data_IF_287535854677
#
_entry.id   IF_287535854677
#
_cell.length_a   1.000
_cell.length_b   1.000
_cell.length_c   1.000
_cell.angle_alpha   90.00
_cell.angle_beta   90.00
_cell.angle_gamma   90.00
#
_symmetry.space_group_name_H-M   'P 1'
#
loop_
_entity.id
_entity.type
_entity.pdbx_description
1 polymer ?
#
# COMPACT_ATOMS: atom_id res chain seq x y z
N UNK A 1 -9.69 1.78 26.03
CA UNK A 1 -9.37 0.53 26.38
C UNK A 1 -9.37 0.23 24.73
N UNK A 2 -8.44 -0.49 24.15
CA UNK A 2 -8.23 -1.31 22.77
C UNK A 2 -8.78 -2.70 23.30
N UNK A 3 -9.45 -2.93 22.29
CA UNK A 3 -10.32 -4.28 22.21
C UNK A 3 -9.59 -5.18 21.33
N UNK A 4 -8.64 -6.26 22.48
CA UNK A 4 -7.48 -7.08 22.11
C UNK A 4 -8.07 -7.63 20.42
N UNK A 5 -7.10 -8.07 19.88
CA UNK A 5 -7.37 -8.76 18.58
C UNK A 5 -7.71 -10.26 19.38
N UNK A 6 -8.85 -10.78 18.54
CA UNK A 6 -9.57 -12.39 18.85
C UNK A 6 -9.38 -13.49 17.72
N UNK A 7 -9.64 -14.12 17.78
CA UNK A 7 -9.65 -15.70 16.97
C UNK A 7 -10.65 -15.08 15.46
N UNK A 8 -11.56 -14.25 16.00
CA UNK A 8 -12.66 -14.31 15.40
C UNK A 8 -12.39 -13.25 14.17
N UNK A 9 -11.52 -12.16 14.70
CA UNK A 9 -10.78 -11.26 13.81
C UNK A 9 -9.70 -12.19 12.69
N UNK A 10 -8.70 -13.07 13.30
CA UNK A 10 -8.14 -14.01 12.67
C UNK A 10 -8.87 -14.48 11.78
N UNK A 11 -9.74 -15.45 11.83
CA UNK A 11 -10.66 -16.49 10.77
C UNK A 11 -11.41 -15.36 9.84
N UNK A 12 -11.61 -14.05 10.20
CA UNK A 12 -12.37 -13.48 9.33
C UNK A 12 -10.98 -12.57 7.94
N UNK A 13 -10.83 -12.23 9.00
CA UNK A 13 -9.08 -11.68 7.73
C UNK A 13 -8.86 -13.11 7.21
N UNK A 14 -8.28 -14.08 7.21
CA UNK A 14 -7.86 -15.06 6.81
C UNK A 14 -8.89 -15.36 5.79
N UNK A 15 -10.54 -15.53 5.83
CA UNK A 15 -11.49 -16.07 4.75
C UNK A 15 -11.60 -14.75 3.72
N UNK A 16 -11.44 -13.67 4.52
CA UNK A 16 -11.34 -12.75 3.18
C UNK A 16 -10.20 -11.92 2.39
N UNK A 17 -9.48 -13.17 2.66
CA UNK A 17 -7.84 -12.73 2.15
C UNK A 17 -7.65 -13.88 1.15
N UNK A 18 -8.49 -15.17 1.80
CA UNK A 18 -8.64 -16.09 0.72
C UNK A 18 -9.40 -15.94 -0.72
N UNK A 19 -10.40 -15.41 -0.12
CA UNK A 19 -11.74 -14.55 -1.19
C UNK A 19 -10.93 -13.52 -2.11
N UNK A 20 -10.20 -12.83 -1.10
CA UNK A 20 -10.22 -11.72 -2.12
C UNK A 20 -8.31 -12.39 -3.32
N UNK A 21 -7.54 -13.70 -2.69
CA UNK A 21 -7.20 -13.78 -3.26
C UNK A 21 -7.60 -14.51 -5.00
N UNK A 22 -8.53 -15.71 -4.35
CA UNK A 22 -9.44 -16.45 -5.37
C UNK A 22 -9.80 -15.31 -6.65
N UNK A 23 -10.65 -14.16 -6.23
CA UNK A 23 -11.13 -12.84 -6.94
C UNK A 23 -10.18 -12.15 -8.19
N UNK A 24 -9.24 -12.35 -7.19
CA UNK A 24 -7.91 -11.51 -7.99
C UNK A 24 -7.02 -12.22 -8.91
N UNK A 25 -6.74 -13.85 -8.75
CA UNK A 25 -6.30 -15.11 -9.76
C UNK A 25 -7.25 -15.49 -10.51
N UNK A 26 -8.25 -15.94 -10.13
CA UNK A 26 -9.27 -16.62 -10.90
C UNK A 26 -9.43 -15.89 -12.06
N UNK A 27 -8.60 -16.44 -13.49
CA UNK A 27 -8.81 -15.48 -15.03
C UNK A 27 -7.69 -14.22 -14.96
N UNK A 28 -6.55 -14.67 -14.19
CA UNK A 28 -5.60 -13.59 -14.38
C UNK A 28 -4.87 -12.94 -15.67
N UNK A 29 -4.80 -14.45 -16.34
CA UNK A 29 -4.45 -13.85 -18.00
C UNK A 29 -5.37 -13.92 -19.20
N UNK A 30 -6.80 -13.95 -18.58
CA UNK A 30 -7.48 -14.14 -19.63
C UNK A 30 -8.36 -12.88 -20.37
N UNK A 31 -7.60 -11.70 -19.77
CA UNK A 31 -8.02 -10.25 -20.40
C UNK A 31 -7.54 -9.94 -21.54
N UNK A 32 -6.32 -10.90 -21.90
CA UNK A 32 -5.60 -11.27 -23.18
C UNK A 32 -4.68 -12.77 -23.69
N UNK A 33 -5.92 -13.20 -24.09
CA UNK A 33 -5.24 -14.45 -24.50
C UNK A 33 -4.37 -14.57 -25.43
N UNK A 34 -4.24 -13.17 -25.89
CA UNK A 34 -3.42 -13.29 -26.97
C UNK A 34 -1.91 -13.08 -26.55
N UNK A 35 -1.53 -12.80 -25.75
CA UNK A 35 -0.57 -12.20 -25.22
C UNK A 35 0.22 -11.21 -25.06
N UNK A 36 -0.67 -10.13 -25.52
CA UNK A 36 -0.63 -8.94 -25.57
C UNK A 36 -0.54 -7.76 -24.51
N UNK A 37 -0.03 -6.96 -24.61
CA UNK A 37 -0.41 -5.94 -23.24
C UNK A 37 -1.60 -4.90 -23.15
N UNK A 38 -2.90 -4.79 -22.58
CA UNK A 38 -3.83 -3.59 -23.06
C UNK A 38 -3.77 -2.98 -22.03
N UNK A 39 -4.67 -1.11 -22.32
CA UNK A 39 -4.54 -0.47 -22.00
C UNK A 39 -3.47 0.30 -21.46
N UNK A 40 -3.18 0.63 -20.10
CA UNK A 40 -2.07 1.54 -19.81
C UNK A 40 -0.95 0.17 -19.82
N UNK A 41 -1.36 -0.74 -19.53
CA UNK A 41 -0.24 -2.15 -19.78
C UNK A 41 0.92 -1.88 -20.66
N UNK A 42 0.31 -1.29 -22.05
CA UNK A 42 0.87 -0.88 -23.09
C UNK A 42 2.52 -0.17 -23.10
N UNK A 43 2.44 0.49 -21.74
CA UNK A 43 3.13 1.44 -21.33
C UNK A 43 4.02 0.81 -20.29
N UNK A 44 3.77 0.42 -19.37
CA UNK A 44 4.25 0.03 -18.15
C UNK A 44 4.86 -1.24 -17.92
N UNK A 45 4.31 -2.36 -18.90
CA UNK A 45 4.94 -3.37 -19.11
C UNK A 45 6.26 -3.51 -19.88
N UNK A 46 6.19 -3.00 -20.86
CA UNK A 46 7.68 -2.48 -21.68
C UNK A 46 8.87 -2.10 -20.57
N UNK A 47 8.40 -1.06 -20.43
CA UNK A 47 9.17 -0.91 -19.48
C UNK A 47 9.78 -1.46 -18.76
N UNK A 48 8.72 -2.39 -17.81
CA UNK A 48 9.27 -2.88 -16.83
C UNK A 48 10.09 -4.20 -17.28
N UNK A 49 9.31 -4.67 -18.46
CA UNK A 49 10.78 -5.78 -19.33
C UNK A 49 11.83 -5.29 -19.63
N UNK A 50 11.90 -3.99 -20.21
CA UNK A 50 13.51 -3.42 -20.25
C UNK A 50 14.35 -2.91 -19.08
N UNK A 51 13.67 -2.71 -17.35
CA UNK A 51 14.01 -3.00 -16.33
C UNK A 51 14.45 -4.12 -16.95
N UNK A 52 14.14 -5.34 -16.69
CA UNK A 52 14.73 -6.91 -16.30
C UNK A 52 15.73 -7.15 -17.18
N UNK A 53 15.68 -6.64 -18.43
CA UNK A 53 16.88 -6.69 -19.61
C UNK A 53 18.41 -6.28 -19.18
N UNK A 54 17.73 -4.87 -18.73
CA UNK A 54 18.95 -3.96 -18.41
C UNK A 54 19.49 -3.97 -16.83
N UNK A 55 18.99 -4.98 -16.39
CA UNK A 55 19.73 -5.86 -14.66
C UNK A 55 20.25 -7.08 -14.84
N UNK A 56 20.05 -7.68 -15.75
CA UNK A 56 21.23 -8.78 -16.24
C UNK A 56 21.73 -8.39 -17.59
N UNK A 57 21.78 -7.13 -18.16
CA UNK A 57 22.94 -6.73 -19.14
C UNK A 57 23.22 -5.56 -18.68
N UNK A 58 24.18 -5.08 -17.90
CA UNK A 58 24.86 -4.15 -17.89
C UNK A 58 25.44 -3.39 -18.44
N UNK A 59 25.50 -4.09 -19.88
CA UNK A 59 26.16 -2.75 -21.41
C UNK A 59 25.21 -1.92 -21.81
N UNK A 60 23.43 -2.34 -20.93
CA UNK A 60 22.20 -1.56 -21.82
C UNK A 60 22.03 -0.15 -20.47
N UNK A 61 22.53 -0.34 -19.42
CA UNK A 61 22.89 0.93 -19.01
C UNK A 61 21.19 1.58 -17.95
N UNK A 62 20.39 0.27 -17.12
CA UNK A 62 19.95 0.75 -16.12
C UNK A 62 18.05 1.10 -16.71
N UNK A 63 17.70 1.34 -15.88
CA UNK A 63 15.78 1.86 -15.99
C UNK A 63 15.78 2.80 -17.05
N UNK A 64 16.53 4.16 -17.11
CA UNK A 64 16.52 5.26 -17.85
C UNK A 64 16.74 5.07 -19.28
N UNK A 65 17.30 3.79 -19.47
CA UNK A 65 17.71 3.62 -20.80
C UNK A 65 17.08 3.54 -22.19
N UNK A 66 15.50 3.89 -21.94
CA UNK A 66 14.82 3.37 -23.66
C UNK A 66 14.48 5.36 -23.59
N UNK A 67 15.97 5.28 -24.62
CA UNK A 67 15.14 6.45 -25.31
C UNK A 67 15.02 7.15 -26.00
N UNK A 68 14.29 5.93 -26.76
CA UNK A 68 12.67 6.28 -27.89
C UNK A 68 11.59 6.53 -27.42
N UNK A 69 11.38 6.26 -25.53
CA UNK A 69 9.43 6.75 -25.85
C UNK A 69 10.01 7.63 -24.55
N UNK A 70 10.40 8.80 -24.64
CA UNK A 70 10.57 10.34 -22.85
C UNK A 70 9.66 10.06 -22.75
N UNK A 71 9.08 9.63 -22.22
CA UNK A 71 7.75 9.75 -21.27
C UNK A 71 8.15 8.98 -20.16
N UNK A 72 8.87 9.11 -18.94
CA UNK A 72 8.74 8.46 -17.89
C UNK A 72 7.34 9.56 -17.26
N UNK A 73 6.32 9.12 -17.16
CA UNK A 73 5.02 9.79 -16.63
C UNK A 73 4.86 9.27 -15.37
N UNK A 74 5.60 8.44 -14.56
CA UNK A 74 6.03 7.80 -13.48
C UNK A 74 7.04 7.71 -12.53
N UNK A 75 7.20 7.71 -11.32
CA UNK A 75 8.48 7.10 -11.24
C UNK A 75 8.84 5.80 -11.21
N UNK A 76 9.61 4.68 -10.74
CA UNK A 76 9.91 3.59 -11.38
C UNK A 76 9.66 2.74 -10.57
N UNK A 77 9.16 2.91 -9.29
CA UNK A 77 8.88 1.86 -8.52
C UNK A 77 7.75 1.03 -8.64
N UNK A 78 6.84 1.58 -9.40
CA UNK A 78 5.58 0.39 -10.12
C UNK A 78 5.99 -0.30 -11.18
N UNK A 79 6.68 -0.02 -11.84
CA UNK A 79 7.15 -0.95 -12.88
C UNK A 79 8.55 -1.72 -12.18
N UNK A 80 9.11 -1.39 -11.24
CA UNK A 80 10.22 -2.47 -10.65
C UNK A 80 9.20 -3.41 -10.21
N UNK A 81 8.17 -3.37 -9.44
CA UNK A 81 7.39 -4.13 -8.90
C UNK A 81 6.92 -5.05 -10.23
N UNK A 82 6.09 -4.45 -10.99
CA UNK A 82 5.87 -5.16 -12.12
C UNK A 82 6.87 -6.43 -13.02
N UNK A 83 7.86 -5.79 -12.92
CA UNK A 83 9.19 -6.51 -13.30
C UNK A 83 9.70 -7.27 -12.47
N UNK A 84 9.76 -7.72 -11.41
CA UNK A 84 9.49 -8.68 -10.25
C UNK A 84 8.83 -9.94 -10.68
N UNK A 85 7.79 -9.97 -10.87
CA UNK A 85 6.79 -10.88 -11.82
C UNK A 85 7.31 -11.93 -13.44
N UNK A 86 7.87 -10.71 -14.05
CA UNK A 86 8.18 -10.37 -15.45
C UNK A 86 9.78 -11.10 -14.85
N UNK A 87 10.34 -11.54 -14.20
CA UNK A 87 11.54 -12.14 -13.42
C UNK A 87 11.56 -13.60 -13.70
N UNK A 88 10.17 -13.93 -13.03
CA UNK A 88 9.51 -15.11 -12.26
C UNK A 88 9.05 -15.95 -13.68
N UNK A 89 7.96 -14.99 -14.74
CA UNK A 89 7.38 -16.03 -15.47
C UNK A 89 7.60 -15.23 -17.05
N UNK A 90 8.44 -14.46 -17.12
CA UNK A 90 9.18 -14.02 -18.53
C UNK A 90 7.88 -12.83 -19.07
N UNK A 91 8.24 -12.16 -20.33
CA UNK A 91 7.14 -11.70 -20.87
C UNK A 91 6.20 -12.00 -21.37
N UNK A 92 5.14 -12.02 -19.68
CA UNK A 92 3.89 -13.10 -20.42
C UNK A 92 2.93 -12.28 -19.29
N UNK A 93 1.20 -12.70 -19.77
CA UNK A 93 0.20 -11.98 -18.82
C UNK A 93 0.56 -12.75 -17.49
N UNK A 94 1.10 -13.70 -17.41
CA UNK A 94 1.26 -13.87 -16.04
C UNK A 94 2.53 -12.99 -15.32
N UNK A 95 3.23 -12.92 -15.89
CA UNK A 95 4.06 -11.82 -15.55
C UNK A 95 4.72 -10.73 -14.90
N UNK A 96 3.28 -9.76 -16.15
CA UNK A 96 3.06 -8.86 -15.50
C UNK A 96 2.33 -8.58 -14.93
N UNK A 97 1.09 -8.99 -14.59
CA UNK A 97 0.14 -9.38 -13.52
C UNK A 97 0.09 -9.87 -12.19
N UNK A 98 1.28 -10.93 -12.13
CA UNK A 98 1.21 -11.64 -10.92
C UNK A 98 1.19 -10.78 -9.55
N UNK A 99 2.28 -9.12 -9.92
CA UNK A 99 2.30 -8.94 -8.78
C UNK A 99 1.06 -7.85 -8.51
N UNK A 100 0.45 -7.09 -9.63
CA UNK A 100 -0.65 -6.17 -9.37
C UNK A 100 -1.61 -7.55 -8.99
N UNK A 101 -2.09 -8.68 -8.93
CA UNK A 101 -2.84 -9.57 -7.78
C UNK A 101 -2.70 -9.85 -6.30
N UNK A 102 -1.15 -9.85 -6.67
CA UNK A 102 -0.77 -10.09 -5.17
C UNK A 102 -0.72 -9.00 -4.05
N UNK A 103 -0.70 -7.68 -4.93
CA UNK A 103 -0.59 -6.47 -4.24
C UNK A 103 -2.47 -6.23 -3.63
N UNK A 104 -3.26 -6.41 -5.15
CA UNK A 104 -4.31 -6.37 -5.17
C UNK A 104 -5.12 -6.82 -3.74
N UNK A 105 -4.64 -7.98 -3.59
CA UNK A 105 -5.08 -9.26 -2.31
C UNK A 105 -4.79 -8.45 -1.06
N UNK A 106 -3.61 -7.80 -0.86
CA UNK A 106 -2.85 -7.32 0.07
C UNK A 106 -3.79 -6.27 0.65
N UNK A 107 -4.06 -5.47 -0.38
CA UNK A 107 -5.12 -4.29 0.00
C UNK A 107 -6.18 -4.54 0.31
N UNK A 108 -7.08 -5.24 -0.32
CA UNK A 108 -8.59 -5.89 0.34
C UNK A 108 -8.13 -6.34 2.21
N UNK A 109 -7.21 -7.31 2.41
CA UNK A 109 -6.42 -7.52 3.59
C UNK A 109 -6.24 -6.52 4.81
N UNK A 110 -5.43 -5.50 3.91
CA UNK A 110 -4.71 -4.29 4.89
C UNK A 110 -6.11 -3.15 4.95
N UNK A 111 -7.58 -3.15 4.21
CA UNK A 111 -8.60 -2.58 4.32
C UNK A 111 -9.31 -2.91 6.22
N UNK A 112 -9.34 -4.37 5.54
CA UNK A 112 -10.03 -5.22 7.08
C UNK A 112 -9.09 -4.84 8.12
N UNK A 113 -7.71 -5.12 8.23
CA UNK A 113 -6.83 -4.71 9.48
C UNK A 113 -6.49 -2.99 9.90
N UNK A 114 -6.94 -1.95 9.00
CA UNK A 114 -7.43 -0.55 8.53
C UNK A 114 -8.67 -0.44 10.11
N UNK A 115 -9.77 -0.99 8.98
CA UNK A 115 -11.53 -1.21 10.08
C UNK A 115 -11.16 -1.52 10.84
N UNK A 116 -10.59 -2.71 11.20
CA UNK A 116 -10.81 -3.21 12.54
C UNK A 116 -9.99 -2.45 13.56
N UNK A 117 -8.60 -1.90 13.58
CA UNK A 117 -7.79 -0.43 14.17
C UNK A 117 -8.25 0.44 14.40
N UNK A 118 -9.04 0.77 13.46
CA UNK A 118 -9.94 2.28 13.56
C UNK A 118 -11.17 1.91 14.36
N UNK A 119 -11.96 0.81 13.76
CA UNK A 119 -13.51 0.84 14.49
C UNK A 119 -13.20 0.26 15.98
N UNK A 120 -12.42 -0.62 16.39
CA UNK A 120 -12.85 -1.75 17.18
C UNK A 120 -13.40 -3.14 17.32
N UNK A 121 -13.99 -2.92 16.29
CA UNK A 121 -15.01 -4.01 15.74
C UNK A 121 -15.04 -4.80 14.75
N UNK A 122 -15.38 -5.89 14.73
CA UNK A 122 -14.63 -6.84 13.67
C UNK A 122 -15.79 -7.01 13.09
N UNK A 123 -16.85 -6.49 13.21
CA UNK A 123 -18.18 -6.33 12.15
C UNK A 123 -17.68 -5.48 11.51
N UNK A 124 -17.41 -4.34 11.63
CA UNK A 124 -16.95 -3.55 10.51
C UNK A 124 -16.02 -3.44 9.89
N UNK A 125 -15.00 -4.16 10.60
CA UNK A 125 -14.25 -4.83 9.49
C UNK A 125 -14.01 -5.61 8.63
N UNK A 126 -14.98 -6.39 9.09
CA UNK A 126 -15.58 -7.54 7.84
C UNK A 126 -16.43 -6.95 7.17
N UNK A 127 -17.24 -5.78 7.08
CA UNK A 127 -18.26 -5.31 5.73
C UNK A 127 -17.12 -4.42 4.98
N UNK A 128 -16.44 -3.76 6.09
CA UNK A 128 -14.86 -2.86 4.94
C UNK A 128 -14.70 -3.62 4.02
N UNK A 129 -14.05 -4.88 4.59
CA UNK A 129 -13.15 -5.88 3.65
C UNK A 129 -14.27 -6.72 2.82
N UNK A 130 -15.36 -6.52 2.71
CA UNK A 130 -16.74 -7.00 1.47
C UNK A 130 -16.80 -6.10 0.78
N UNK A 131 -17.06 -4.86 1.09
CA UNK A 131 -17.38 -3.82 0.31
C UNK A 131 -16.01 -3.50 -0.51
N UNK A 132 -14.78 -3.67 -0.04
CA UNK A 132 -13.78 -3.88 -1.06
C UNK A 132 -13.14 -4.50 -1.78
N UNK A 133 -13.74 -5.69 -1.40
CA UNK A 133 -13.69 -7.11 -1.92
C UNK A 133 -14.59 -7.23 -3.44
N UNK A 134 -15.36 -6.34 -3.92
CA UNK A 134 -16.60 -6.15 -5.02
C UNK A 134 -16.80 -4.64 -5.28
N UNK A 135 -15.39 -3.87 -4.90
CA UNK A 135 -15.04 -2.83 -5.78
C UNK A 135 -14.23 -3.16 -7.02
N UNK A 136 -15.46 -2.34 -7.74
CA UNK A 136 -15.13 -2.42 -9.36
C UNK A 136 -13.67 -2.23 -10.06
N UNK A 137 -13.11 -0.88 -9.13
CA UNK A 137 -11.89 -0.41 -9.48
C UNK A 137 -10.50 -1.15 -9.11
N UNK A 138 -10.90 -1.33 -7.23
CA UNK A 138 -9.70 -2.43 -7.18
C UNK A 138 -9.87 -3.29 -7.79
N UNK A 139 -10.66 -4.24 -8.05
CA UNK A 139 -10.60 -5.99 -8.74
C UNK A 139 -9.98 -5.56 -10.30
N UNK A 140 -10.40 -4.19 -11.21
CA UNK A 140 -9.84 -4.06 -12.44
C UNK A 140 -8.30 -3.73 -12.15
N UNK A 141 -7.87 -2.69 -11.26
CA UNK A 141 -6.46 -2.55 -11.08
C UNK A 141 -5.62 -3.40 -10.35
N UNK A 142 -6.41 -4.45 -9.96
CA UNK A 142 -5.53 -5.84 -9.37
C UNK A 142 -5.08 -6.96 -10.93
N UNK A 143 -5.76 -7.28 -12.00
CA UNK A 143 -6.16 -8.08 -13.20
C UNK A 143 -5.58 -7.72 -14.08
N UNK A 144 -4.83 -6.15 -13.96
CA UNK A 144 -4.38 -5.62 -15.20
C UNK A 144 -3.04 -5.23 -14.61
N UNK A 145 -1.80 -5.29 -15.16
CA UNK A 145 -0.73 -4.58 -14.94
C UNK A 145 -0.63 -3.03 -15.20
N UNK A 146 -1.08 -2.66 -13.62
CA UNK A 146 -1.29 -0.89 -13.26
C UNK A 146 -0.90 -0.80 -12.46
N UNK A 147 -0.49 0.19 -12.25
CA UNK A 147 0.84 0.95 -11.17
C UNK A 147 -0.31 1.43 -9.67
N UNK A 148 -1.65 2.07 -10.10
CA UNK A 148 -2.71 2.25 -8.81
C UNK A 148 -2.56 1.10 -7.90
N UNK A 149 -2.58 -0.02 -7.66
CA UNK A 149 -2.91 -0.98 -6.83
C UNK A 149 -2.01 -1.33 -6.08
N UNK A 150 -0.60 -0.80 -6.71
CA UNK A 150 0.59 -0.63 -5.63
C UNK A 150 0.87 0.71 -4.31
N UNK A 151 0.17 1.69 -5.57
CA UNK A 151 -0.21 2.86 -4.88
C UNK A 151 -1.10 2.59 -3.68
N UNK A 152 -2.33 2.53 -4.08
CA UNK A 152 -3.42 2.03 -2.99
C UNK A 152 -2.86 1.15 -1.87
N UNK A 153 -1.69 0.15 -2.42
CA UNK A 153 -1.68 -0.65 -0.87
C UNK A 153 -0.70 0.07 -0.13
N UNK A 154 0.12 0.74 -0.27
CA UNK A 154 0.93 1.88 0.36
C UNK A 154 -0.02 3.25 1.24
N UNK A 155 -1.11 3.45 0.85
CA UNK A 155 -1.79 4.26 1.57
C UNK A 155 -2.54 3.94 2.51
N UNK A 156 -3.08 2.53 2.07
CA UNK A 156 -3.75 1.93 3.10
C UNK A 156 -2.96 1.35 4.08
N UNK A 157 -1.70 0.60 3.79
CA UNK A 157 -1.01 0.33 4.57
C UNK A 157 -0.35 1.97 5.50
N UNK A 158 -0.13 2.76 4.99
CA UNK A 158 0.11 4.06 5.38
C UNK A 158 -0.62 4.71 6.71
N UNK A 159 -1.40 4.75 6.17
CA UNK A 159 -3.31 4.58 7.25
C UNK A 159 -3.19 4.37 8.29
N UNK A 160 -3.07 2.51 8.09
CA UNK A 160 -3.07 1.58 9.06
C UNK A 160 -1.68 1.79 9.81
N UNK A 161 -0.69 2.40 10.08
CA UNK A 161 0.33 2.76 10.63
C UNK A 161 0.20 3.53 11.63
N UNK A 162 -0.64 4.90 10.49
CA UNK A 162 -1.11 6.28 11.17
C UNK A 162 -1.41 5.62 12.59
N UNK A 163 -2.53 5.48 12.12
CA UNK A 163 -3.68 4.95 13.53
C UNK A 163 -3.03 4.16 14.73
N UNK A 164 -1.67 3.13 14.31
CA UNK A 164 -1.22 2.27 15.16
C UNK A 164 -0.36 3.88 15.85
N UNK A 165 0.49 4.80 15.05
CA UNK A 165 0.65 5.75 15.86
C UNK A 165 -0.05 6.85 16.74
N UNK A 166 -1.15 7.10 16.38
CA UNK A 166 -2.23 8.05 16.96
C UNK A 166 -2.37 7.40 18.62
N UNK A 167 -2.20 5.52 18.18
CA UNK A 167 -3.12 5.08 19.77
C UNK A 167 -1.37 4.78 20.46
N UNK A 168 -0.52 4.81 20.04
CA UNK A 168 0.66 4.68 20.55
C UNK A 168 0.63 5.74 21.82
N UNK A 169 0.87 7.16 20.48
CA UNK A 169 0.78 8.63 21.54
C UNK A 169 -0.08 8.71 22.19
N UNK A 170 -1.51 8.43 22.28
CA UNK A 170 -2.72 8.18 23.38
C UNK A 170 -2.34 7.48 24.23
N UNK A 171 -1.93 6.52 24.44
CA UNK A 171 -1.22 5.51 25.49
C UNK A 171 -0.35 5.96 26.32
N UNK A 172 1.23 6.83 25.45
CA UNK A 172 1.89 7.25 26.65
C UNK A 172 1.64 8.52 27.00
N UNK A 173 0.58 9.60 26.76
CA UNK A 173 0.83 10.76 26.85
C UNK A 173 0.06 10.37 28.06
N UNK A 174 -1.30 9.35 28.41
CA UNK A 174 -1.83 8.97 29.47
C UNK A 174 -0.85 8.57 30.29
N UNK A 175 -0.14 7.49 30.08
CA UNK A 175 0.71 7.08 31.16
C UNK A 175 1.80 8.02 31.96
N UNK A 176 2.43 8.90 31.04
CA UNK A 176 2.73 10.14 31.54
C UNK A 176 2.42 11.48 32.46
N UNK A 177 0.73 11.00 32.26
CA UNK A 177 -0.23 12.03 32.80
C UNK A 177 -0.40 11.28 34.21
N UNK A 178 -0.64 9.81 34.39
CA UNK A 178 -0.57 9.49 35.26
C UNK A 178 0.76 9.32 36.51
N UNK A 179 2.14 9.33 35.66
CA UNK A 179 3.47 9.57 36.60
C UNK A 179 3.81 10.66 36.84
N UNK A 180 2.71 11.87 36.75
CA UNK A 180 3.29 13.24 36.96
C UNK A 180 4.08 14.43 36.34
N UNK A 181 4.12 13.36 35.49
CA UNK A 181 5.74 13.93 34.15
C UNK A 181 5.39 15.13 33.36
N UNK A 182 3.69 15.27 33.14
CA UNK A 182 3.64 16.45 32.27
C UNK A 182 4.08 17.85 32.90
N UNK A 183 4.11 17.72 34.44
CA UNK A 183 4.02 18.72 35.19
C UNK A 183 5.83 19.64 34.82
N UNK A 184 6.49 18.95 34.44
CA UNK A 184 8.12 18.99 34.50
C UNK A 184 8.33 18.85 32.40
N UNK A 185 7.77 18.69 32.30
CA UNK A 185 7.62 18.46 30.80
C UNK A 185 7.92 20.58 30.37
N UNK A 186 8.69 20.14 29.67
CA UNK A 186 9.51 21.55 28.51
C UNK A 186 8.10 21.74 27.40
N UNK A 187 7.98 23.19 26.82
CA UNK A 187 6.95 23.55 25.79
C UNK A 187 7.13 22.33 24.47
N UNK A 188 7.70 21.42 24.35
CA UNK A 188 7.57 20.34 23.68
C UNK A 188 7.39 19.40 24.34
N UNK A 189 6.78 19.15 25.38
CA UNK A 189 6.20 18.16 25.85
C UNK A 189 6.72 16.99 26.25
N UNK A 190 6.11 15.92 26.97
CA UNK A 190 7.28 14.87 27.86
C UNK A 190 7.71 14.31 26.92
N UNK A 191 9.04 13.49 26.46
CA UNK A 191 9.74 12.63 26.06
C UNK A 191 8.95 11.28 25.51
N UNK A 192 8.80 10.82 24.13
CA UNK A 192 7.99 10.27 23.84
C UNK A 192 9.05 8.98 23.18
N UNK A 193 9.69 8.95 23.06
CA UNK A 193 11.12 7.99 22.79
C UNK A 193 10.72 8.30 21.35
N UNK A 194 11.55 7.05 20.73
CA UNK A 194 10.90 6.49 18.87
C UNK A 194 9.90 6.33 18.85
N UNK A 195 9.26 6.99 17.04
CA UNK A 195 8.07 6.92 16.98
C UNK A 195 7.70 5.90 15.84
N UNK A 196 8.10 4.02 15.60
CA UNK A 196 8.21 3.33 14.94
C UNK A 196 7.15 3.39 13.91
N UNK A 197 5.93 3.77 14.24
CA UNK A 197 5.12 3.35 13.24
C UNK A 197 4.99 4.76 12.55
N UNK A 198 5.18 5.70 13.05
CA UNK A 198 5.10 6.93 12.35
C UNK A 198 6.21 7.22 11.52
N UNK A 199 7.84 6.53 11.72
CA UNK A 199 8.52 6.17 10.72
C UNK A 199 8.46 5.37 9.69
N UNK A 200 7.49 4.05 10.01
CA UNK A 200 6.72 3.33 8.81
C UNK A 200 6.16 4.24 8.04
N UNK A 201 4.71 5.29 8.34
CA UNK A 201 3.98 5.57 7.81
C UNK A 201 4.64 6.84 6.85
N UNK A 202 5.86 7.21 7.16
CA UNK A 202 6.48 8.24 6.14
C UNK A 202 7.56 6.88 5.54
N UNK A 203 8.01 6.37 5.38
CA UNK A 203 8.38 4.94 4.41
C UNK A 203 7.23 5.03 3.59
N UNK A 204 6.09 4.54 3.93
CA UNK A 204 5.32 4.25 2.98
C UNK A 204 4.54 5.35 2.45
N UNK A 205 4.45 6.80 2.55
CA UNK A 205 4.05 7.41 1.87
C UNK A 205 5.40 8.25 0.86
N UNK A 206 6.65 7.95 1.39
CA UNK A 206 7.26 7.68 0.13
C UNK A 206 7.49 6.78 -1.07
N UNK A 207 7.01 5.36 -0.47
CA UNK A 207 6.59 4.29 -1.58
C UNK A 207 5.67 4.14 -2.65
N UNK A 208 4.59 5.69 -1.93
CA UNK A 208 3.39 6.15 -2.18
C UNK A 208 3.90 6.97 -3.85
N UNK A 209 4.77 7.66 -3.25
CA UNK A 209 5.02 8.71 -4.14
C UNK A 209 6.26 8.40 -4.94
N UNK A 210 6.81 7.06 -4.94
CA UNK A 210 7.84 6.67 -5.93
C UNK A 210 6.90 5.79 -6.70
N UNK A 211 5.72 5.17 -6.50
CA UNK A 211 5.04 4.79 -7.55
C UNK A 211 4.35 5.67 -8.48
N UNK A 212 3.68 6.43 -7.89
CA UNK A 212 3.01 7.65 -8.91
C UNK A 212 3.13 9.02 -8.06
N UNK A 213 2.86 10.10 -8.90
CA UNK A 213 3.17 11.66 -8.48
C UNK A 213 1.95 11.70 -7.53
N UNK A 214 0.76 11.48 -7.85
CA UNK A 214 -0.10 11.87 -6.75
C UNK A 214 0.01 10.84 -5.70
N UNK A 215 0.76 10.58 -5.29
CA UNK A 215 1.52 10.12 -3.90
C UNK A 215 1.84 11.27 -3.31
N UNK A 216 1.85 12.76 -3.91
CA UNK A 216 2.39 14.06 -3.20
C UNK A 216 0.90 14.44 -2.52
N UNK A 217 -0.50 13.92 -2.91
CA UNK A 217 -0.98 14.32 -2.16
C UNK A 217 -1.73 13.76 -1.20
N UNK A 218 -1.30 13.05 -0.81
CA UNK A 218 -1.69 11.54 0.47
C UNK A 218 -0.49 12.80 1.61
N UNK A 219 1.12 12.62 0.89
CA UNK A 219 2.10 13.54 2.00
C UNK A 219 1.08 14.87 2.58
N UNK A 220 1.09 15.65 1.22
CA UNK A 220 0.38 16.63 1.53
C UNK A 220 -1.04 16.62 2.87
N UNK A 221 -1.60 15.89 2.49
CA UNK A 221 -2.99 15.83 3.11
C UNK A 221 -2.73 15.46 4.94
N UNK A 222 -1.81 14.32 5.14
CA UNK A 222 -1.10 13.33 6.34
C UNK A 222 -0.20 14.79 6.78
N UNK A 223 0.32 15.60 6.22
CA UNK A 223 0.99 17.24 6.85
C UNK A 223 0.03 17.96 7.44
N UNK A 224 -0.84 18.20 6.42
CA UNK A 224 -1.89 18.84 6.91
C UNK A 224 -2.55 18.70 8.30
N UNK A 225 -3.42 17.93 8.40
CA UNK A 225 -4.11 16.97 9.20
C UNK A 225 -3.03 17.23 11.01
N UNK A 226 -1.63 16.73 10.09
CA UNK A 226 -0.80 16.88 11.85
C UNK A 226 -0.43 18.21 11.86
N UNK A 227 -0.41 19.37 11.25
CA UNK A 227 -0.07 20.52 11.57
C UNK A 227 -1.01 21.38 11.77
N UNK A 228 -2.31 21.21 11.78
CA UNK A 228 -3.85 22.25 11.95
C UNK A 228 -4.86 21.90 12.61
N UNK A 229 -4.57 20.46 12.99
CA UNK A 229 -5.66 19.54 13.85
C UNK A 229 -5.00 20.35 15.34
N UNK A 230 -5.64 21.33 16.09
CA UNK A 230 -5.22 21.51 17.20
C UNK A 230 -5.29 20.47 18.27
N UNK A 231 -3.73 19.78 18.75
CA UNK A 231 -4.03 18.89 19.97
C UNK A 231 -5.00 19.29 21.22
N UNK A 232 -6.24 19.71 21.05
CA UNK A 232 -7.47 19.80 22.10
C UNK A 232 -7.25 18.40 23.06
N UNK A 233 -5.92 19.05 24.36
CA UNK A 233 -6.18 18.04 25.20
C UNK A 233 -7.48 18.33 25.94
#
# INVERSE_FOLDING_TARGET
>A
MTVPWTRRDTIAASVIGVLALLTRFIGLVQPTSSGTPVFDEKHYVPQAWDMVESWFNPVLGGIESNPGYGLVVHPPLGKQLLALGEILFGYSPLGWRLMTGLFGTAVIVFVFLLARRVSQSTNIAIIAGIIALFDGVLLVSAKFGMLDVFQVLFVVMAAWTLAGDMRQVHHRWHDAWLAGKLEDAGPFGPRMGFRWWRFATGVLLGLTLSVKWSGLYYIMSVSYTHLTLPTKA
#
